data_IF_764721902812
#
_entry.id   IF_764721902812
#
_cell.length_a   1.000
_cell.length_b   1.000
_cell.length_c   1.000
_cell.angle_alpha   90.00
_cell.angle_beta   90.00
_cell.angle_gamma   90.00
#
_symmetry.space_group_name_H-M   'P 1'
#
loop_
_entity.id
_entity.type
_entity.pdbx_description
1 polymer ?
#
# COMPACT_ATOMS: atom_id res chain seq x y z
N UNK A 1 10.52 -6.42 11.27
CA UNK A 1 11.62 -7.95 11.86
C UNK A 1 11.63 -8.32 10.36
N UNK A 2 10.79 -8.56 9.54
CA UNK A 2 10.91 -9.47 7.96
C UNK A 2 11.81 -8.74 6.96
N UNK A 3 11.18 -7.11 6.80
CA UNK A 3 12.22 -6.40 6.02
C UNK A 3 13.74 -6.14 6.37
N UNK A 4 14.23 -6.14 7.83
CA UNK A 4 15.30 -6.36 8.26
C UNK A 4 16.43 -7.12 8.21
N UNK A 5 15.22 -8.47 7.93
CA UNK A 5 16.12 -9.97 7.94
C UNK A 5 16.39 -10.32 6.80
N UNK A 6 15.49 -9.16 6.17
CA UNK A 6 16.04 -9.64 4.30
C UNK A 6 17.28 -9.03 3.73
N UNK A 7 18.09 -7.52 4.57
CA UNK A 7 19.21 -6.97 4.37
C UNK A 7 20.01 -8.26 4.79
N UNK A 8 19.73 -9.20 5.37
CA UNK A 8 21.03 -10.08 6.16
C UNK A 8 21.09 -11.02 4.97
N UNK A 9 20.09 -11.33 3.98
CA UNK A 9 20.27 -12.37 3.10
C UNK A 9 20.81 -11.81 1.62
N UNK A 10 20.75 -10.08 1.69
CA UNK A 10 21.36 -9.76 0.37
C UNK A 10 23.09 -9.77 0.36
N UNK A 11 23.90 -10.21 1.78
CA UNK A 11 24.65 -10.22 1.66
C UNK A 11 25.76 -11.29 1.01
N UNK A 12 25.14 -12.80 1.31
CA UNK A 12 25.51 -13.63 0.37
C UNK A 12 25.12 -13.38 -1.04
N UNK A 13 24.02 -12.97 -1.35
CA UNK A 13 23.10 -12.37 -3.20
C UNK A 13 24.66 -11.38 -3.41
N UNK A 14 24.80 -10.31 -3.06
CA UNK A 14 25.86 -9.86 -3.66
C UNK A 14 27.05 -10.52 -3.63
N UNK A 15 27.19 -11.59 -2.89
CA UNK A 15 28.50 -12.09 -2.99
C UNK A 15 28.23 -13.62 -4.10
N UNK A 16 27.50 -13.80 -4.13
CA UNK A 16 27.26 -15.35 -5.24
C UNK A 16 26.20 -15.25 -5.98
N UNK A 17 25.89 -13.83 -6.56
CA UNK A 17 24.61 -13.76 -7.10
C UNK A 17 25.01 -12.68 -7.63
N UNK A 18 24.59 -12.39 -9.50
CA UNK A 18 24.17 -10.65 -10.11
C UNK A 18 23.19 -10.28 -9.34
N UNK A 19 22.81 -9.60 -8.54
CA UNK A 19 21.79 -9.10 -7.92
C UNK A 19 21.28 -7.74 -8.72
N UNK A 20 19.67 -7.82 -9.37
CA UNK A 20 19.29 -6.57 -9.77
C UNK A 20 18.80 -5.44 -9.03
N UNK A 21 19.81 -4.60 -8.82
CA UNK A 21 19.80 -3.98 -7.75
C UNK A 21 18.49 -2.79 -7.83
N UNK A 22 18.26 -2.49 -9.15
CA UNK A 22 17.29 -1.98 -9.26
C UNK A 22 15.88 -2.49 -8.74
N UNK A 23 15.78 -3.99 -9.01
CA UNK A 23 14.52 -4.22 -8.53
C UNK A 23 14.49 -4.46 -6.91
N UNK A 24 15.63 -4.20 -6.55
CA UNK A 24 15.73 -4.40 -4.85
C UNK A 24 15.39 -3.76 -4.54
N UNK A 25 15.85 -2.10 -4.90
CA UNK A 25 15.11 -0.77 -4.19
C UNK A 25 13.71 -0.26 -4.65
N UNK A 26 13.45 -1.01 -5.84
CA UNK A 26 11.75 -0.61 -6.05
C UNK A 26 11.11 -1.65 -5.36
N UNK A 27 11.51 -2.75 -4.75
CA UNK A 27 10.71 -2.98 -3.70
C UNK A 27 10.70 -2.67 -2.02
N UNK A 28 11.97 -2.14 -1.90
CA UNK A 28 11.93 -1.54 -0.26
C UNK A 28 10.87 -0.63 -0.73
N UNK A 29 10.79 0.51 -1.86
CA UNK A 29 10.46 1.63 -2.25
C UNK A 29 9.06 1.64 -2.44
N UNK A 30 8.57 0.73 -2.72
CA UNK A 30 7.17 -0.09 -2.74
C UNK A 30 6.84 -0.06 -1.35
N UNK A 31 7.32 -1.09 -0.97
CA UNK A 31 7.14 -2.03 0.77
C UNK A 31 6.76 -0.41 1.81
N UNK A 32 7.67 0.81 1.53
CA UNK A 32 7.47 1.59 2.00
C UNK A 32 6.50 2.51 2.18
N UNK A 33 6.33 2.72 0.83
CA UNK A 33 4.83 3.68 0.24
C UNK A 33 3.97 3.15 0.61
N UNK A 34 3.47 1.54 0.38
CA UNK A 34 2.38 0.64 0.76
C UNK A 34 2.67 0.58 2.10
N UNK A 35 3.30 0.54 3.14
CA UNK A 35 3.22 0.62 4.58
C UNK A 35 2.62 2.21 5.38
N UNK A 36 3.46 3.30 4.58
CA UNK A 36 2.79 4.33 4.95
C UNK A 36 1.29 4.30 4.89
N UNK A 37 0.68 4.19 3.72
CA UNK A 37 -0.11 4.32 3.20
C UNK A 37 -1.21 3.62 4.03
N UNK A 38 -0.96 2.02 4.53
CA UNK A 38 -1.51 1.41 5.70
C UNK A 38 -1.85 1.93 6.83
N UNK A 39 -0.55 2.31 7.26
CA UNK A 39 -0.62 3.50 8.56
C UNK A 39 -1.69 4.78 8.16
N UNK A 40 -1.69 5.53 7.26
CA UNK A 40 -2.60 6.37 7.29
C UNK A 40 -4.23 6.55 7.16
N UNK A 41 -4.12 4.79 6.66
CA UNK A 41 -5.89 4.63 6.75
C UNK A 41 -6.03 4.06 8.18
N UNK A 42 -4.74 3.28 8.86
CA UNK A 42 -5.43 2.63 10.06
C UNK A 42 -5.57 4.12 11.29
N UNK A 43 -4.60 5.02 10.87
CA UNK A 43 -5.09 6.08 11.94
C UNK A 43 -6.23 6.79 11.58
N UNK A 44 -7.02 7.03 10.67
CA UNK A 44 -7.75 7.68 10.15
C UNK A 44 -9.23 6.62 10.94
N UNK A 45 -8.94 5.23 10.81
CA UNK A 45 -9.96 4.23 11.35
C UNK A 45 -9.90 4.36 13.02
N UNK A 46 -8.77 4.72 13.28
CA UNK A 46 -8.26 4.62 14.77
C UNK A 46 -9.39 6.59 15.32
N UNK A 47 -9.16 7.60 14.70
CA UNK A 47 -9.69 8.72 15.09
C UNK A 47 -11.24 8.27 15.40
N UNK A 48 -11.76 7.91 14.11
CA UNK A 48 -13.04 7.67 13.95
C UNK A 48 -13.91 6.97 15.23
N UNK A 49 -13.05 5.92 15.81
CA UNK A 49 -13.93 5.13 16.83
C UNK A 49 -13.32 5.21 18.13
N UNK A 50 -13.62 5.39 19.45
CA UNK A 50 -13.39 4.98 20.32
C UNK A 50 -12.87 3.79 20.97
N UNK A 51 -13.15 2.38 20.15
CA UNK A 51 -13.23 1.40 20.35
C UNK A 51 -12.46 0.71 19.70
N UNK A 52 -11.03 0.36 20.28
CA UNK A 52 -9.83 -0.20 19.70
C UNK A 52 -10.29 -1.51 18.75
N UNK A 53 -10.90 -2.28 19.20
CA UNK A 53 -11.19 -3.32 18.77
C UNK A 53 -12.26 -2.98 17.09
N UNK A 54 -12.85 -2.24 17.24
CA UNK A 54 -14.10 -1.47 16.47
C UNK A 54 -12.54 -1.07 15.29
N UNK A 55 -11.52 0.01 15.56
CA UNK A 55 -11.36 0.55 14.94
C UNK A 55 -10.01 -0.76 14.35
N UNK A 56 -9.67 -1.16 14.56
CA UNK A 56 -8.73 -2.70 14.12
C UNK A 56 -9.80 -3.25 13.07
N UNK A 57 -10.65 -3.60 13.64
CA UNK A 57 -11.87 -4.40 11.85
C UNK A 57 -11.35 -3.54 11.20
N UNK A 58 -12.31 -1.79 11.74
CA UNK A 58 -12.19 -1.06 9.85
C UNK A 58 -10.71 -1.18 9.17
N UNK A 59 -10.21 -0.94 9.94
CA UNK A 59 -8.54 -0.59 9.46
C UNK A 59 -8.45 -2.34 8.15
N UNK A 60 -8.48 -3.37 8.95
CA UNK A 60 -8.33 -4.47 8.17
C UNK A 60 -9.61 -4.73 7.06
N UNK A 61 -10.66 -4.31 7.48
CA UNK A 61 -11.74 -4.39 6.08
C UNK A 61 -11.65 -3.64 5.50
N UNK A 62 -10.98 -2.50 5.25
CA UNK A 62 -10.15 -1.59 4.12
C UNK A 62 -9.38 -1.98 3.61
N UNK A 63 -8.37 -2.64 3.87
CA UNK A 63 -6.60 -3.03 3.81
C UNK A 63 -7.14 -4.06 2.94
N UNK A 64 -8.17 -5.51 3.27
CA UNK A 64 -8.58 -5.86 2.66
C UNK A 64 -9.09 -5.81 0.93
N UNK A 65 -10.36 -5.14 1.45
CA UNK A 65 -11.17 -4.39 0.50
C UNK A 65 -9.70 -3.61 -0.80
N UNK A 66 -8.83 -2.82 -0.66
CA UNK A 66 -7.94 -2.14 -0.91
C UNK A 66 -7.38 -3.37 -1.90
N UNK A 67 -6.81 -4.64 -1.08
CA UNK A 67 -6.34 -6.11 -1.84
C UNK A 67 -7.12 -6.53 -2.43
N UNK A 68 -7.98 -6.81 -2.66
CA UNK A 68 -9.10 -7.58 -3.62
C UNK A 68 -9.51 -6.62 -4.30
N UNK A 69 -9.58 -5.41 -4.51
CA UNK A 69 -10.12 -4.58 -5.31
C UNK A 69 -9.99 -5.03 -6.88
N UNK A 70 -8.32 -5.48 -6.63
CA UNK A 70 -7.78 -5.75 -8.15
C UNK A 70 -7.90 -7.30 -8.84
N UNK A 71 -8.58 -8.08 -8.19
CA UNK A 71 -9.22 -9.38 -8.14
C UNK A 71 -10.82 -9.22 -8.99
N UNK A 72 -11.38 -8.07 -8.75
CA UNK A 72 -12.73 -7.63 -9.36
C UNK A 72 -12.27 -7.61 -10.74
N UNK A 73 -11.06 -6.89 -11.37
CA UNK A 73 -11.00 -6.83 -12.62
C UNK A 73 -11.23 -8.29 -13.72
N UNK A 74 -11.50 -9.25 -13.19
CA UNK A 74 -11.89 -10.31 -14.04
C UNK A 74 -13.32 -10.27 -14.05
N UNK A 75 -13.92 -9.98 -12.94
CA UNK A 75 -15.38 -9.58 -13.04
C UNK A 75 -16.29 -8.68 -13.78
N UNK A 76 -14.91 -7.66 -14.27
CA UNK A 76 -15.61 -6.53 -14.98
C UNK A 76 -15.95 -6.79 -16.69
N UNK A 77 -16.90 -6.56 -16.96
CA UNK A 77 -17.44 -6.23 -18.56
C UNK A 77 -16.85 -5.26 -19.69
N UNK A 78 -16.99 -4.12 -18.51
CA UNK A 78 -16.87 -2.79 -19.05
C UNK A 78 -15.10 -2.02 -19.22
N UNK A 79 -14.49 -1.60 -20.24
CA UNK A 79 -13.03 -1.48 -20.03
C UNK A 79 -12.88 -0.26 -19.01
N UNK A 80 -14.05 0.66 -18.82
CA UNK A 80 -13.41 1.65 -17.69
C UNK A 80 -13.72 1.09 -16.32
N UNK A 81 -14.42 0.40 -15.83
CA UNK A 81 -14.62 -0.57 -14.93
C UNK A 81 -13.44 -1.26 -14.28
N UNK A 82 -13.04 -2.14 -15.78
CA UNK A 82 -11.47 -2.86 -15.16
C UNK A 82 -10.53 -2.17 -14.61
N UNK A 83 -10.41 -1.14 -15.68
CA UNK A 83 -9.16 0.15 -15.85
C UNK A 83 -9.14 1.06 -14.03
N UNK A 84 -10.57 1.52 -13.82
CA UNK A 84 -10.53 1.91 -13.02
C UNK A 84 -10.04 0.81 -11.21
N UNK A 85 -10.61 -0.60 -11.34
CA UNK A 85 -10.53 -1.25 -10.44
C UNK A 85 -8.60 -1.92 -10.11
N UNK A 86 -8.53 -1.77 -11.66
CA UNK A 86 -6.94 -1.75 -11.84
C UNK A 86 -6.14 -0.91 -11.00
N UNK A 87 -6.69 0.54 -11.30
CA UNK A 87 -5.86 1.26 -10.58
C UNK A 87 -5.90 1.55 -9.20
N UNK A 88 -7.22 1.45 -8.53
CA UNK A 88 -7.32 1.22 -6.98
C UNK A 88 -6.75 0.01 -6.57
N UNK A 89 -6.29 -1.20 -7.06
CA UNK A 89 -5.66 -2.03 -6.29
C UNK A 89 -3.95 -1.93 -5.91
N UNK A 90 -4.15 -1.86 -4.48
CA UNK A 90 -2.82 -1.85 -3.82
C UNK A 90 -1.80 -3.17 -4.05
N UNK A 91 -2.46 -4.41 -4.67
CA UNK A 91 -1.84 -5.80 -4.97
C UNK A 91 -0.89 -5.52 -6.07
N UNK A 92 -1.35 -5.16 -7.35
CA UNK A 92 -1.21 -4.39 -8.47
C UNK A 92 -0.32 -3.80 -8.67
N UNK A 93 0.04 -2.24 -8.41
CA UNK A 93 0.67 -1.29 -7.93
C UNK A 93 1.98 -1.97 -7.19
N UNK A 94 1.88 -3.04 -6.31
CA UNK A 94 2.89 -3.80 -5.27
C UNK A 94 3.19 -4.82 -6.32
N UNK A 95 2.54 -5.29 -6.80
CA UNK A 95 3.58 -6.40 -7.77
C UNK A 95 4.68 -5.62 -8.92
N UNK A 96 3.96 -4.70 -9.46
CA UNK A 96 4.95 -4.08 -9.90
C UNK A 96 6.18 -3.54 -9.67
N UNK A 97 6.28 -3.02 -8.27
CA UNK A 97 7.60 -2.82 -7.19
C UNK A 97 8.64 -3.69 -7.25
N UNK A 98 7.87 -5.20 -7.21
CA UNK A 98 8.37 -6.25 -6.77
C UNK A 98 9.26 -6.89 -8.16
N UNK A 99 8.79 -6.42 -9.21
CA UNK A 99 9.57 -6.50 -10.25
C UNK A 99 10.50 -5.61 -11.00
N UNK A 100 10.58 -4.36 -9.61
CA UNK A 100 11.41 -3.25 -10.55
C UNK A 100 10.85 -2.42 -11.36
N UNK A 101 9.52 -2.30 -11.68
CA UNK A 101 8.96 -1.15 -12.63
C UNK A 101 8.32 -0.60 -11.75
N UNK A 102 9.06 0.27 -11.41
CA UNK A 102 8.95 1.71 -10.69
C UNK A 102 8.20 2.61 -11.69
N UNK A 103 6.71 2.49 -11.30
CA UNK A 103 6.11 3.36 -12.24
C UNK A 103 5.82 4.85 -11.21
N UNK A 104 5.61 5.86 -12.04
CA UNK A 104 5.19 7.21 -11.07
C UNK A 104 3.61 7.40 -10.65
N UNK A 105 2.49 6.02 -11.41
CA UNK A 105 1.37 5.88 -11.48
C UNK A 105 1.09 5.83 -9.52
N UNK A 106 1.76 4.61 -9.42
CA UNK A 106 1.85 3.78 -8.72
C UNK A 106 2.79 4.40 -6.93
N UNK A 107 3.09 5.16 -7.66
CA UNK A 107 4.12 6.11 -6.36
C UNK A 107 2.98 7.29 -5.59
N UNK A 108 2.19 7.96 -7.54
CA UNK A 108 1.46 9.15 -6.85
C UNK A 108 0.36 8.31 -5.98
N UNK A 109 -0.26 7.44 -6.34
CA UNK A 109 -1.34 6.35 -5.73
C UNK A 109 -1.43 6.50 -4.93
N UNK A 110 0.03 5.76 -3.93
CA UNK A 110 0.21 5.50 -2.42
C UNK A 110 -0.08 6.97 -1.97
N UNK A 111 0.68 7.90 -2.73
CA UNK A 111 0.82 8.96 -1.50
C UNK A 111 -0.06 9.99 -1.45
N UNK A 112 -1.29 9.74 -2.61
CA UNK A 112 -2.69 10.49 -2.47
C UNK A 112 -3.26 9.96 -1.45
N UNK A 113 -3.41 8.46 -1.29
CA UNK A 113 -4.38 7.99 -0.58
C UNK A 113 -3.97 8.12 0.80
N UNK A 114 -2.49 8.20 1.50
CA UNK A 114 -1.71 8.41 2.59
C UNK A 114 -2.15 9.54 3.04
N UNK A 115 -1.94 10.83 1.74
CA UNK A 115 -2.29 12.30 1.97
C UNK A 115 -4.01 12.60 2.45
N UNK A 116 -4.61 11.98 1.51
CA UNK A 116 -6.50 11.97 1.88
C UNK A 116 -6.09 11.03 3.33
N UNK A 117 -5.85 10.27 3.71
CA UNK A 117 -6.47 9.59 4.78
C UNK A 117 -5.73 10.33 6.24
N UNK A 118 -4.40 11.05 6.05
CA UNK A 118 -4.19 12.20 7.06
C UNK A 118 -4.86 13.38 6.82
N UNK A 119 -5.30 14.14 5.76
CA UNK A 119 -6.24 15.19 5.78
C UNK A 119 -7.29 14.92 6.45
N UNK A 120 -7.93 13.59 6.55
CA UNK A 120 -9.30 13.44 6.97
C UNK A 120 -9.16 13.14 8.12
N UNK A 121 -8.12 12.88 8.94
CA UNK A 121 -7.45 12.65 10.28
C UNK A 121 -7.48 14.03 11.16
N UNK A 122 -6.77 14.15 10.53
CA UNK A 122 -6.82 16.19 10.86
C UNK A 122 -7.59 16.76 10.99
N UNK A 123 -8.68 16.93 9.91
CA UNK A 123 -10.07 17.62 9.82
C UNK A 123 -11.06 17.13 10.53
N UNK A 124 -10.63 15.39 11.43
CA UNK A 124 -11.83 15.22 11.80
C UNK A 124 -11.28 15.77 14.16
N UNK A 125 -10.01 15.78 13.68
CA UNK A 125 -9.26 16.25 15.02
C UNK A 125 -9.43 17.30 15.43
N UNK A 126 -9.97 18.34 14.26
CA UNK A 126 -9.91 19.80 14.53
C UNK A 126 -11.63 19.95 14.98
N UNK A 127 -12.55 19.26 14.03
CA UNK A 127 -13.91 19.39 14.25
C UNK A 127 -14.25 19.12 16.07
N UNK A 128 -13.34 18.32 16.40
CA UNK A 128 -13.47 17.89 17.83
C UNK A 128 -13.08 19.21 18.93
N UNK A 129 -12.15 20.10 18.43
CA UNK A 129 -12.06 20.42 19.36
C UNK A 129 -13.03 22.38 19.54
#
# INVERSE_FOLDING_TARGET
MIAAGTGIDLVPLYLFGNPETMTIVSGYLGFVLLGAACLAVGQLASALTRNQIVAALMTAAALLAFWFVGHLQSFQTSPALRSLTAYLSFGLHFADFIQGLVRTEAIAFYMVVSAIALILNASYLQWQR
#
